data_IF_334696228094
#
_entry.id   IF_334696228094
#
_cell.length_a   1.000
_cell.length_b   1.000
_cell.length_c   1.000
_cell.angle_alpha   90.00
_cell.angle_beta   90.00
_cell.angle_gamma   90.00
#
_symmetry.space_group_name_H-M   'P 1'
#
loop_
_entity.id
_entity.type
_entity.pdbx_description
1 polymer ?
#
# COMPACT_ATOMS: atom_id res chain seq x y z
N UNK A 1 20.10 -8.93 6.85
CA UNK A 1 18.70 -8.20 7.63
C UNK A 1 18.04 -9.20 8.67
N UNK A 2 17.72 -8.30 9.97
CA UNK A 2 17.14 -8.46 10.94
C UNK A 2 15.50 -8.44 10.48
N UNK A 3 14.78 -9.18 11.07
CA UNK A 3 12.79 -9.02 10.84
C UNK A 3 12.91 -7.64 11.20
N UNK A 4 13.11 -7.05 12.33
CA UNK A 4 12.93 -5.89 12.89
C UNK A 4 13.33 -4.86 11.89
N UNK A 5 14.54 -4.94 10.93
CA UNK A 5 14.94 -3.95 9.59
C UNK A 5 13.52 -4.00 9.03
N UNK A 6 13.75 -5.59 8.67
CA UNK A 6 12.36 -4.98 7.49
C UNK A 6 11.43 -4.56 7.71
N UNK A 7 10.79 -4.70 9.04
CA UNK A 7 9.41 -3.89 9.66
C UNK A 7 9.72 -2.67 9.65
N UNK A 8 11.10 -2.20 9.73
CA UNK A 8 10.88 -0.88 9.87
C UNK A 8 11.42 0.26 8.92
N UNK A 9 11.80 -1.09 8.10
CA UNK A 9 11.72 -0.57 6.29
C UNK A 9 10.19 -0.10 5.88
N UNK A 10 9.20 -1.10 6.33
CA UNK A 10 7.86 -0.98 5.86
C UNK A 10 7.40 0.42 5.98
N UNK A 11 7.86 0.22 8.04
CA UNK A 11 7.09 1.91 8.49
C UNK A 11 7.50 2.78 7.87
N UNK A 12 9.00 2.76 7.71
CA UNK A 12 9.09 4.16 7.18
C UNK A 12 8.93 4.43 5.55
N UNK A 13 8.39 3.42 4.85
CA UNK A 13 8.47 3.34 3.21
C UNK A 13 7.11 4.09 3.07
N UNK A 14 6.32 2.81 3.83
CA UNK A 14 4.43 3.17 3.85
C UNK A 14 3.93 4.18 4.45
N UNK A 15 4.72 4.69 5.42
CA UNK A 15 4.03 5.71 6.50
C UNK A 15 3.19 4.90 7.09
N UNK A 16 2.08 5.63 8.31
CA UNK A 16 0.83 5.19 8.94
C UNK A 16 -0.33 4.83 7.76
N UNK A 17 -0.88 4.09 8.50
CA UNK A 17 -2.36 3.96 7.19
C UNK A 17 -3.02 4.91 7.95
N UNK A 18 -3.16 5.56 8.66
CA UNK A 18 -4.00 7.06 8.82
C UNK A 18 -3.49 8.34 8.41
N UNK A 19 -2.19 8.37 8.17
CA UNK A 19 -1.47 9.16 7.32
C UNK A 19 -2.48 9.32 5.56
N UNK A 20 -2.69 7.92 5.40
CA UNK A 20 -3.45 7.53 3.78
C UNK A 20 -4.57 8.07 3.79
N UNK A 21 -5.79 7.68 5.37
CA UNK A 21 -7.03 7.79 5.15
C UNK A 21 -7.42 8.94 5.03
N UNK A 22 -6.39 10.25 6.06
CA UNK A 22 -6.65 11.21 5.80
C UNK A 22 -6.53 12.15 4.46
N UNK A 23 -5.93 11.66 3.37
CA UNK A 23 -5.95 12.07 2.28
C UNK A 23 -7.00 12.26 1.39
N UNK A 24 -7.91 10.99 1.85
CA UNK A 24 -9.18 10.53 0.77
C UNK A 24 -10.07 11.46 1.50
N UNK A 25 -11.00 11.49 0.42
CA UNK A 25 -12.73 12.07 0.72
C UNK A 25 -13.39 11.22 0.31
N UNK A 26 -14.57 11.01 1.22
CA UNK A 26 -15.95 10.45 0.54
C UNK A 26 -16.73 11.16 -0.35
N UNK A 27 -17.53 10.71 -0.77
CA UNK A 27 -18.82 11.10 -1.89
C UNK A 27 -19.50 12.15 -1.02
N UNK A 28 -19.73 12.14 0.05
CA UNK A 28 -20.48 13.34 0.52
C UNK A 28 -18.97 14.22 0.81
N UNK A 29 -18.16 14.51 0.96
CA UNK A 29 -17.23 15.55 0.22
C UNK A 29 -17.22 16.20 -0.88
N UNK A 30 -17.36 15.25 -1.86
CA UNK A 30 -17.07 15.99 -2.89
C UNK A 30 -18.91 16.41 -3.72
N UNK A 31 -19.74 16.03 -3.01
CA UNK A 31 -21.09 16.58 -3.37
C UNK A 31 -21.13 17.64 -2.71
N UNK A 32 -20.71 17.93 -1.94
CA UNK A 32 -20.56 19.55 -0.89
C UNK A 32 -19.44 20.42 -1.68
N UNK A 33 -18.84 19.93 -2.43
CA UNK A 33 -17.74 20.61 -3.35
C UNK A 33 -18.53 21.48 -4.30
N UNK A 34 -18.06 22.51 -4.40
CA UNK A 34 -18.64 23.86 -5.71
C UNK A 34 -18.92 23.21 -7.02
N UNK A 35 -17.42 22.25 -7.20
CA UNK A 35 -17.23 21.49 -8.28
C UNK A 35 -18.14 20.91 -8.89
N UNK A 36 -18.77 20.20 -7.87
CA UNK A 36 -19.90 19.23 -8.15
C UNK A 36 -21.33 20.05 -8.13
N UNK A 37 -21.43 20.98 -8.00
CA UNK A 37 -22.82 21.81 -8.16
C UNK A 37 -22.52 22.70 -9.38
N UNK A 38 -24.22 23.52 -9.32
CA UNK A 38 -24.17 24.22 -10.75
C UNK A 38 -23.60 25.40 -9.92
N UNK A 39 -22.56 25.76 -11.12
CA UNK A 39 -22.49 27.41 -11.19
C UNK A 39 -20.52 27.28 -11.42
N UNK A 40 -20.22 25.87 -11.13
CA UNK A 40 -19.11 25.65 -11.77
C UNK A 40 -17.68 25.92 -10.09
N UNK A 41 -16.91 25.37 -10.60
CA UNK A 41 -15.46 25.16 -9.89
C UNK A 41 -14.43 26.08 -9.87
N UNK A 42 -13.96 27.15 -9.00
CA UNK A 42 -12.94 27.78 -8.57
C UNK A 42 -11.56 27.05 -9.11
N UNK A 43 -10.50 28.11 -9.60
CA UNK A 43 -9.37 27.21 -10.11
C UNK A 43 -8.50 26.96 -8.77
N UNK A 44 -9.23 27.32 -7.28
CA UNK A 44 -8.56 26.84 -6.36
C UNK A 44 -9.06 25.27 -6.31
N UNK A 45 -10.07 25.51 -6.14
CA UNK A 45 -10.60 23.66 -5.77
C UNK A 45 -10.61 22.66 -6.97
N UNK A 46 -10.23 23.29 -7.96
CA UNK A 46 -9.71 22.65 -9.01
C UNK A 46 -8.46 22.05 -8.24
N UNK A 47 -7.31 22.98 -8.28
CA UNK A 47 -6.14 22.53 -7.95
C UNK A 47 -5.88 21.73 -6.52
N UNK A 48 -7.23 21.72 -5.69
CA UNK A 48 -7.43 21.01 -4.61
C UNK A 48 -7.80 19.66 -4.97
N UNK A 49 -8.36 19.78 -5.70
CA UNK A 49 -9.00 17.77 -6.54
C UNK A 49 -7.77 17.42 -7.05
N UNK A 50 -7.06 18.04 -7.93
CA UNK A 50 -5.95 17.70 -8.51
C UNK A 50 -4.67 17.47 -7.97
N UNK A 51 -4.69 18.05 -6.78
CA UNK A 51 -3.42 18.11 -5.42
C UNK A 51 -4.17 16.53 -4.89
N UNK A 52 -5.23 16.07 -4.88
CA UNK A 52 -5.62 14.92 -4.08
C UNK A 52 -5.42 13.98 -5.18
N UNK A 53 -5.40 13.95 -6.39
CA UNK A 53 -5.45 12.91 -7.18
C UNK A 53 -4.00 12.63 -7.27
N UNK A 54 -3.07 13.62 -7.24
CA UNK A 54 -1.32 13.47 -7.38
C UNK A 54 -1.45 12.70 -6.45
N UNK A 55 -1.62 13.09 -4.67
CA UNK A 55 -1.39 12.44 -3.62
C UNK A 55 -1.85 11.02 -3.55
N UNK A 56 -2.97 11.14 -4.03
CA UNK A 56 -3.36 9.36 -3.97
C UNK A 56 -2.53 8.52 -4.92
N UNK A 57 -2.06 8.90 -6.51
CA UNK A 57 -1.19 8.57 -7.01
C UNK A 57 0.10 8.33 -6.68
N UNK A 58 0.54 8.62 -5.91
CA UNK A 58 1.94 8.77 -5.64
C UNK A 58 2.02 8.05 -4.17
N UNK A 59 0.87 7.91 -3.62
CA UNK A 59 0.58 6.91 -2.30
C UNK A 59 0.67 5.43 -2.82
N UNK A 60 -0.13 5.28 -3.58
CA UNK A 60 0.00 4.44 -4.65
C UNK A 60 0.93 3.98 -4.74
N UNK A 61 2.07 4.43 -5.50
CA UNK A 61 3.00 4.04 -6.27
C UNK A 61 4.29 3.85 -4.93
N UNK A 62 3.84 4.91 -3.82
CA UNK A 62 5.18 4.02 -3.14
C UNK A 62 4.85 3.10 -2.08
N UNK A 63 3.49 2.41 -2.05
CA UNK A 63 3.03 1.65 -1.33
C UNK A 63 3.90 0.24 -2.73
N UNK A 64 3.09 0.22 -3.44
CA UNK A 64 3.42 -0.44 -4.76
C UNK A 64 5.29 -1.01 -4.57
N UNK A 65 5.87 0.40 -4.44
CA UNK A 65 7.48 0.33 -4.51
C UNK A 65 8.30 0.01 -3.63
N UNK A 66 7.58 0.35 -2.06
CA UNK A 66 7.89 -0.59 -0.71
C UNK A 66 7.56 -2.13 -0.88
N UNK A 67 6.24 -2.66 -1.47
CA UNK A 67 6.29 -4.14 -1.78
C UNK A 67 7.27 -4.81 -2.57
N UNK A 68 7.37 -4.26 -4.19
CA UNK A 68 8.71 -4.63 -4.72
C UNK A 68 10.05 -4.75 -4.00
N UNK A 69 10.87 -3.45 -3.67
CA UNK A 69 11.53 -3.46 -2.73
C UNK A 69 12.07 -4.47 -1.35
N UNK A 70 10.59 -4.67 -0.58
CA UNK A 70 10.30 -5.55 0.25
C UNK A 70 9.99 -7.35 -0.06
N UNK A 71 9.94 -7.61 -1.29
CA UNK A 71 10.16 -8.92 -2.39
C UNK A 71 11.36 -8.96 -2.77
N UNK A 72 12.17 -8.06 -3.14
CA UNK A 72 13.72 -8.48 -3.20
C UNK A 72 14.72 -8.38 -2.08
N UNK A 73 14.50 -8.13 -1.33
CA UNK A 73 15.11 -8.47 -0.23
C UNK A 73 14.91 -9.93 0.16
N UNK A 74 13.32 -10.06 0.69
CA UNK A 74 12.84 -11.48 1.38
C UNK A 74 13.77 -12.47 0.39
N UNK A 75 13.71 -12.23 -1.31
CA UNK A 75 14.60 -13.35 -2.18
C UNK A 75 16.02 -13.36 -1.60
N UNK A 76 16.90 -12.45 -1.27
CA UNK A 76 18.06 -12.22 -1.00
C UNK A 76 18.08 -12.85 0.26
N UNK A 77 17.42 -12.62 1.31
CA UNK A 77 17.43 -13.24 2.93
C UNK A 77 16.63 -14.72 2.37
N UNK A 78 16.26 -15.44 1.51
CA UNK A 78 15.89 -16.80 1.55
C UNK A 78 16.63 -17.39 1.25
N UNK A 79 17.96 -16.93 0.13
CA UNK A 79 18.74 -17.70 -0.23
C UNK A 79 20.11 -17.30 0.73
N UNK A 80 20.39 -16.47 1.26
CA UNK A 80 21.22 -16.50 3.15
C UNK A 80 20.76 -17.68 3.79
N UNK A 81 19.82 -17.82 4.20
CA UNK A 81 19.14 -18.69 4.51
C UNK A 81 19.05 -20.21 4.64
N UNK A 82 19.00 -20.34 3.28
CA UNK A 82 19.27 -21.47 2.59
C UNK A 82 20.76 -22.09 2.86
N UNK A 83 22.00 -21.55 3.01
CA UNK A 83 22.96 -21.34 2.56
C UNK A 83 23.74 -22.03 4.02
N UNK A 84 22.76 -21.11 5.30
CA UNK A 84 23.04 -21.37 6.72
C UNK A 84 22.00 -22.77 6.99
N UNK A 85 21.09 -22.92 6.57
CA UNK A 85 20.80 -23.99 6.79
C UNK A 85 21.46 -25.28 6.39
N UNK A 86 21.88 -25.27 5.00
CA UNK A 86 22.98 -26.38 4.65
C UNK A 86 24.24 -26.50 5.85
N UNK A 87 24.79 -25.38 6.07
CA UNK A 87 25.46 -25.40 7.28
C UNK A 87 25.22 -25.79 8.89
N UNK A 88 24.11 -25.58 8.78
CA UNK A 88 23.83 -26.19 10.33
C UNK A 88 23.49 -27.68 10.24
N UNK A 89 22.83 -28.07 8.58
CA UNK A 89 22.82 -29.47 9.02
C UNK A 89 24.11 -30.08 8.46
N UNK A 90 24.96 -29.58 7.92
CA UNK A 90 26.15 -30.18 8.02
C UNK A 90 26.84 -30.13 9.00
N UNK A 91 26.95 -28.79 10.18
CA UNK A 91 27.64 -29.47 11.26
C UNK A 91 26.51 -30.22 12.79
N UNK A 92 25.18 -30.24 12.22
CA UNK A 92 24.66 -31.13 12.90
C UNK A 92 25.09 -32.97 12.90
N UNK A 93 25.22 -33.36 11.69
CA UNK A 93 25.56 -34.60 11.31
C UNK A 93 26.64 -34.90 11.40
N UNK A 94 28.13 -33.87 11.93
CA UNK A 94 29.21 -33.99 12.50
C UNK A 94 29.40 -33.43 14.18
N UNK A 95 27.82 -32.88 14.55
CA UNK A 95 27.99 -33.12 16.23
C UNK A 95 28.49 -34.44 17.12
N UNK A 96 29.44 -33.97 17.64
CA UNK A 96 29.76 -35.48 18.75
C UNK A 96 29.43 -35.41 20.17
N UNK A 97 28.72 -34.16 19.98
CA UNK A 97 27.94 -34.52 21.64
C UNK A 97 26.45 -33.79 22.11
N UNK A 98 25.87 -33.54 22.99
CA UNK A 98 24.48 -33.80 23.11
C UNK A 98 24.27 -32.00 23.42
N UNK A 99 24.97 -31.10 23.73
CA UNK A 99 25.55 -29.51 23.77
C UNK A 99 25.77 -29.17 23.01
N UNK A 100 26.45 -29.86 21.49
CA UNK A 100 26.23 -29.38 20.40
C UNK A 100 24.87 -29.10 19.28
N UNK A 101 24.52 -30.90 19.34
CA UNK A 101 23.02 -30.76 18.74
C UNK A 101 21.75 -29.94 19.38
N UNK A 102 21.61 -29.87 20.41
CA UNK A 102 20.95 -28.46 21.21
C UNK A 102 21.34 -27.12 20.70
N UNK A 103 22.39 -26.95 20.99
CA UNK A 103 22.83 -25.52 20.16
C UNK A 103 22.27 -25.04 18.75
N UNK A 104 22.76 -26.41 18.02
CA UNK A 104 22.24 -26.13 16.75
C UNK A 104 20.69 -26.31 16.11
N UNK A 105 19.89 -26.90 16.99
CA UNK A 105 18.47 -27.26 17.20
C UNK A 105 17.91 -25.74 17.75
N UNK A 106 18.53 -24.99 18.63
CA UNK A 106 17.95 -23.82 18.94
C UNK A 106 18.56 -23.15 17.78
N UNK A 107 19.34 -22.21 17.62
CA UNK A 107 19.97 -21.95 15.84
C UNK A 107 18.93 -22.23 14.84
N UNK A 108 18.69 -22.92 14.80
CA UNK A 108 17.77 -23.64 13.74
C UNK A 108 16.11 -23.35 14.43
N UNK A 109 15.99 -23.33 15.28
CA UNK A 109 14.32 -22.50 15.52
C UNK A 109 14.31 -21.25 15.85
N UNK A 110 15.53 -20.30 16.06
CA UNK A 110 15.52 -19.04 16.13
C UNK A 110 15.58 -18.49 14.41
N UNK A 111 16.09 -19.25 13.60
CA UNK A 111 16.16 -18.78 12.15
C UNK A 111 14.85 -19.24 11.45
N UNK A 112 14.12 -20.25 11.95
CA UNK A 112 12.63 -20.06 11.60
C UNK A 112 11.55 -19.11 11.85
N UNK A 113 11.85 -18.72 13.19
CA UNK A 113 11.13 -17.73 13.86
C UNK A 113 11.33 -16.62 13.37
N UNK A 114 12.98 -15.70 12.55
CA UNK A 114 13.04 -14.98 12.09
C UNK A 114 12.32 -15.15 10.70
N UNK A 115 12.26 -16.01 9.64
CA UNK A 115 11.53 -16.14 8.76
C UNK A 115 10.03 -16.21 8.75
N UNK A 116 9.59 -16.39 10.21
CA UNK A 116 7.99 -16.33 9.99
C UNK A 116 7.58 -14.62 10.18
N UNK A 117 8.67 -13.75 10.96
CA UNK A 117 8.59 -12.65 10.86
C UNK A 117 8.46 -11.70 9.60
N UNK A 118 9.85 -12.53 9.08
CA UNK A 118 9.96 -11.53 7.58
C UNK A 118 8.50 -12.06 6.52
N UNK A 119 7.67 -12.89 6.60
CA UNK A 119 7.00 -13.36 6.09
C UNK A 119 5.49 -12.70 6.84
N UNK A 120 5.31 -12.37 7.67
CA UNK A 120 4.37 -11.37 8.10
C UNK A 120 4.53 -10.29 7.88
N UNK A 121 5.96 -9.41 8.07
CA UNK A 121 6.39 -7.98 7.83
C UNK A 121 5.81 -7.80 6.18
N UNK A 122 6.08 -8.72 5.41
CA UNK A 122 5.61 -8.86 3.93
C UNK A 122 4.22 -9.33 3.69
N UNK A 123 3.58 -9.94 4.34
CA UNK A 123 2.25 -10.01 4.26
C UNK A 123 1.24 -8.54 4.68
N UNK A 124 2.00 -8.01 5.72
CA UNK A 124 1.52 -6.69 5.89
C UNK A 124 1.87 -5.31 5.49
N UNK A 125 3.18 -5.69 4.42
CA UNK A 125 3.23 -4.45 3.40
C UNK A 125 2.56 -4.71 1.76
N UNK A 126 1.96 -6.04 1.97
CA UNK A 126 1.06 -6.26 0.84
C UNK A 126 -0.54 -5.92 0.81
N UNK A 127 -1.09 -5.81 2.59
CA UNK A 127 -2.27 -5.90 2.68
C UNK A 127 -1.86 -4.12 2.90
N UNK A 128 -0.96 -3.67 2.91
CA UNK A 128 -1.10 -1.79 2.68
C UNK A 128 -0.40 -1.61 1.74
N UNK A 129 -0.33 -2.14 0.64
CA UNK A 129 -0.78 -1.79 -1.11
C UNK A 129 -1.88 -2.14 -1.32
N UNK A 130 -2.89 -3.22 -0.99
CA UNK A 130 -4.46 -3.10 -1.82
C UNK A 130 -5.24 -2.15 -1.06
N UNK A 131 -4.47 -1.84 0.36
CA UNK A 131 -5.48 -1.22 0.87
C UNK A 131 -5.74 0.61 0.15
N UNK A 132 -4.14 0.63 0.21
CA UNK A 132 -3.93 2.24 -0.62
C UNK A 132 -4.38 1.90 -2.39
N UNK A 133 -4.60 0.96 -2.84
CA UNK A 133 -5.15 0.93 -4.03
C UNK A 133 -6.70 1.27 -3.82
N UNK A 134 -6.88 0.49 -3.11
CA UNK A 134 -8.72 0.28 -2.98
C UNK A 134 -8.60 1.53 -2.39
N UNK A 135 -8.32 2.14 -1.36
CA UNK A 135 -8.55 3.83 -0.90
C UNK A 135 -8.93 4.85 -2.36
N UNK A 136 -7.78 4.81 -3.20
CA UNK A 136 -7.58 5.84 -4.31
C UNK A 136 -8.63 4.99 -5.23
N UNK A 137 -9.17 4.17 -5.61
CA UNK A 137 -9.93 3.42 -6.38
C UNK A 137 -11.24 4.16 -6.25
N UNK A 138 -11.88 4.25 -3.93
CA UNK A 138 -12.95 4.59 -3.92
C UNK A 138 -13.10 5.76 -3.94
N UNK A 139 -12.04 6.64 -4.11
CA UNK A 139 -11.99 8.44 -3.87
C UNK A 139 -12.12 8.70 -5.28
N UNK A 140 -11.67 7.68 -6.41
CA UNK A 140 -12.44 8.21 -7.70
C UNK A 140 -13.61 7.83 -8.30
N UNK A 141 -13.91 6.59 -7.65
CA UNK A 141 -15.25 6.28 -7.99
C UNK A 141 -16.43 7.15 -6.96
N UNK A 142 -15.76 7.87 -5.92
CA UNK A 142 -16.60 9.02 -4.89
C UNK A 142 -16.81 10.56 -6.00
N UNK A 143 -15.48 10.93 -6.65
CA UNK A 143 -15.54 12.28 -7.88
C UNK A 143 -16.34 11.56 -9.29
N UNK A 144 -16.76 10.52 -9.74
CA UNK A 144 -16.90 9.98 -10.80
C UNK A 144 -18.81 10.05 -10.17
N UNK A 145 -19.29 9.62 -8.97
CA UNK A 145 -20.76 9.32 -8.83
C UNK A 145 -21.10 10.92 -8.30
N UNK A 146 -20.23 11.95 -7.92
CA UNK A 146 -20.20 13.45 -7.43
C UNK A 146 -20.80 13.82 -8.94
N UNK A 147 -20.17 13.56 -10.10
CA UNK A 147 -20.27 14.24 -11.37
C UNK A 147 -21.36 13.76 -11.96
N UNK A 148 -21.59 12.44 -12.27
CA UNK A 148 -22.87 11.83 -12.43
C UNK A 148 -23.53 12.39 -11.91
N UNK A 149 -23.74 12.59 -10.50
CA UNK A 149 -25.15 13.20 -10.35
C UNK A 149 -25.53 14.68 -10.23
N UNK A 150 -24.14 15.50 -10.42
CA UNK A 150 -24.59 16.90 -10.97
C UNK A 150 -24.63 16.56 -12.72
N UNK A 151 -24.93 15.64 -13.70
CA UNK A 151 -25.08 15.21 -14.99
C UNK A 151 -26.38 15.31 -15.14
N UNK A 152 -27.13 14.25 -13.79
CA UNK A 152 -28.09 14.15 -13.78
C UNK A 152 -29.40 14.90 -13.56
N UNK A 153 -29.13 16.34 -13.08
CA UNK A 153 -29.73 17.24 -11.99
C UNK A 153 -29.51 18.11 -13.55
N UNK A 154 -28.96 18.46 -14.56
CA UNK A 154 -28.84 19.33 -15.45
C UNK A 154 -30.47 19.52 -16.41
N UNK A 155 -30.97 20.78 -16.10
CA UNK A 155 -31.77 20.96 -17.25
C UNK A 155 -31.87 20.88 -18.83
N UNK A 156 -32.24 19.94 -19.40
CA UNK A 156 -32.50 20.19 -20.84
C UNK A 156 -32.95 21.72 -21.16
N UNK A 157 -32.51 22.32 -21.75
CA UNK A 157 -32.56 23.47 -22.69
C UNK A 157 -32.39 23.11 -24.31
N UNK A 158 -34.06 23.37 -24.98
CA UNK A 158 -34.02 23.42 -26.22
C UNK A 158 -32.98 24.34 -26.55
N UNK A 159 -32.14 23.97 -27.78
CA UNK A 159 -31.69 25.33 -28.74
C UNK A 159 -32.52 25.98 -29.23
N UNK A 160 -32.31 27.53 -29.52
CA UNK A 160 -33.29 28.20 -30.19
C UNK A 160 -33.28 27.72 -31.71
N UNK A 161 -34.58 28.04 -32.01
CA UNK A 161 -34.96 27.42 -33.16
C UNK A 161 -35.19 28.08 -34.20
N UNK A 162 -33.80 27.77 -35.23
CA UNK A 162 -33.08 28.33 -36.15
C UNK A 162 -34.19 28.74 -37.72
N UNK A 163 -34.83 29.59 -37.15
CA UNK A 163 -35.38 30.23 -38.97
C UNK A 163 -34.07 30.58 -39.77
N UNK A 164 -34.54 29.99 -40.70
CA UNK A 164 -33.75 29.63 -42.03
C UNK A 164 -34.49 30.60 -43.21
#
# INVERSE_FOLDING_TARGET
RSAIDTLNYYKTNLGSIDAYLGKFQDASYYRGSPCFRQGGCTDAEWAAIKENQRLGSEAQKRATDALFRGLDQQQAALEADARTLQRLQASAQSATGQMQAISYANQLASQQANQLLQIRALLVAEQNAIATRNQVLADREAQQAAAGEQLRQGRYVASPVRNW
#
